data_IF_088245509813
#
_entry.id   IF_088245509813
#
_cell.length_a   1.000
_cell.length_b   1.000
_cell.length_c   1.000
_cell.angle_alpha   90.00
_cell.angle_beta   90.00
_cell.angle_gamma   90.00
#
_symmetry.space_group_name_H-M   'P 1'
#
loop_
_entity.id
_entity.type
_entity.pdbx_description
1 polymer ?
#
# COMPACT_ATOMS: atom_id res chain seq x y z
N UNK A 1 -19.85 18.05 6.52
CA UNK A 1 -19.83 17.42 8.42
C UNK A 1 -20.47 15.94 7.82
N UNK A 2 -20.56 15.20 7.52
CA UNK A 2 -20.75 13.95 7.40
C UNK A 2 -20.65 12.91 8.86
N UNK A 3 -21.31 13.23 9.52
CA UNK A 3 -21.32 12.29 10.52
C UNK A 3 -20.93 10.70 10.03
N UNK A 4 -19.97 9.49 10.65
CA UNK A 4 -20.19 8.44 10.69
C UNK A 4 -21.28 8.04 10.60
N UNK A 5 -21.74 7.29 10.29
CA UNK A 5 -23.01 6.50 10.46
C UNK A 5 -22.92 5.39 11.36
N UNK A 6 -22.75 5.65 13.04
CA UNK A 6 -22.72 4.86 14.02
C UNK A 6 -24.27 4.49 14.68
N UNK A 7 -24.91 3.17 13.83
CA UNK A 7 -26.01 2.57 13.84
C UNK A 7 -26.24 2.63 15.70
N UNK A 8 -27.17 3.62 16.34
CA UNK A 8 -27.13 3.73 17.95
C UNK A 8 -27.60 2.07 18.46
N UNK A 9 -27.35 0.54 17.67
CA UNK A 9 -28.17 -0.22 18.15
C UNK A 9 -27.00 -1.71 18.40
N UNK A 10 -26.11 -2.05 18.66
CA UNK A 10 -25.23 -2.92 18.51
C UNK A 10 -26.26 -3.99 17.25
N UNK A 11 -26.73 -3.41 16.44
CA UNK A 11 -26.94 -4.37 15.06
C UNK A 11 -25.95 -4.05 14.10
N UNK A 12 -25.81 -5.41 13.30
CA UNK A 12 -25.21 -5.70 12.04
C UNK A 12 -25.34 -4.59 11.15
N UNK A 13 -24.76 -3.31 10.54
CA UNK A 13 -25.38 -2.76 9.49
C UNK A 13 -24.97 -3.10 8.27
N UNK A 14 -25.00 -2.69 7.30
CA UNK A 14 -24.26 -3.16 6.33
C UNK A 14 -23.27 -2.45 5.64
N UNK A 15 -22.21 -2.85 4.81
CA UNK A 15 -20.75 -2.44 4.78
C UNK A 15 -20.62 -1.00 4.65
N UNK A 16 -20.05 -0.20 5.46
CA UNK A 16 -20.28 1.37 5.36
C UNK A 16 -19.75 1.80 4.39
N UNK A 17 -21.01 3.31 3.55
CA UNK A 17 -20.03 3.66 2.68
C UNK A 17 -20.01 5.39 2.56
N UNK A 18 -18.95 5.77 1.60
CA UNK A 18 -18.86 7.10 1.37
C UNK A 18 -18.67 7.89 -0.07
N UNK A 19 -19.41 9.02 0.22
CA UNK A 19 -20.14 9.69 -0.70
C UNK A 19 -18.91 10.72 -1.47
N UNK A 20 -17.88 10.46 -2.58
CA UNK A 20 -16.82 10.90 -3.49
C UNK A 20 -17.27 11.52 -4.64
N UNK A 21 -17.70 13.27 -4.93
CA UNK A 21 -17.86 13.60 -6.08
C UNK A 21 -19.38 13.20 -6.20
N UNK A 22 -20.74 12.71 -5.37
CA UNK A 22 -21.73 12.72 -5.81
C UNK A 22 -22.11 11.02 -6.16
N UNK A 23 -20.85 10.27 -6.26
CA UNK A 23 -20.94 8.78 -6.35
C UNK A 23 -20.73 8.19 -4.71
N UNK A 24 -21.55 7.32 -4.58
CA UNK A 24 -21.58 6.95 -3.45
C UNK A 24 -20.74 5.09 -3.68
N UNK A 25 -20.04 4.81 -2.37
CA UNK A 25 -19.07 3.69 -2.40
C UNK A 25 -19.04 2.97 -1.26
N UNK A 26 -18.73 1.39 -1.27
CA UNK A 26 -19.14 1.23 -0.14
C UNK A 26 -17.41 1.06 0.00
N UNK A 27 -17.29 0.95 1.58
CA UNK A 27 -15.68 1.27 2.17
C UNK A 27 -14.79 0.01 1.67
N UNK A 28 -15.03 -0.98 1.01
CA UNK A 28 -14.27 -2.41 1.00
C UNK A 28 -14.30 -2.07 -0.70
N UNK A 29 -14.47 -0.93 -1.64
CA UNK A 29 -14.44 -1.03 -3.05
C UNK A 29 -12.78 -0.34 -3.85
N UNK A 30 -12.48 -1.73 -4.49
CA UNK A 30 -10.95 -1.68 -4.50
C UNK A 30 -10.68 -0.31 -5.65
N UNK A 31 -11.42 0.20 -5.83
CA UNK A 31 -11.77 1.60 -7.20
C UNK A 31 -11.52 2.87 -6.20
N UNK A 32 -11.52 2.69 -4.91
CA UNK A 32 -10.97 3.48 -3.75
C UNK A 32 -9.39 3.64 -3.64
N UNK A 33 -8.90 2.86 -3.90
CA UNK A 33 -6.92 2.66 -3.65
C UNK A 33 -6.37 3.83 -4.60
N UNK A 34 -7.09 3.71 -6.05
CA UNK A 34 -6.66 4.30 -6.78
C UNK A 34 -6.96 5.60 -7.03
N UNK A 35 -8.24 5.88 -6.35
CA UNK A 35 -8.66 7.28 -6.30
C UNK A 35 -7.86 7.95 -4.81
N UNK A 36 -7.53 7.17 -4.01
CA UNK A 36 -7.33 7.99 -2.67
C UNK A 36 -6.22 9.04 -2.67
N UNK A 37 -5.39 8.90 -3.59
CA UNK A 37 -4.33 10.13 -3.76
C UNK A 37 -4.93 11.45 -4.56
N UNK A 38 -5.87 11.55 -4.63
CA UNK A 38 -6.65 12.70 -5.66
C UNK A 38 -8.07 13.12 -4.24
N UNK A 39 -7.84 12.74 -3.28
CA UNK A 39 -8.93 12.97 -2.44
C UNK A 39 -8.42 13.84 -1.57
N UNK A 40 -9.15 14.97 -1.18
CA UNK A 40 -8.84 15.69 0.42
C UNK A 40 -8.08 14.83 1.38
N UNK A 41 -7.64 15.40 1.76
CA UNK A 41 -7.40 14.54 3.32
C UNK A 41 -8.35 14.19 4.49
N UNK A 42 -9.43 15.09 4.76
CA UNK A 42 -10.69 14.61 5.23
C UNK A 42 -11.25 13.57 4.55
N UNK A 43 -11.14 13.44 3.66
CA UNK A 43 -11.78 12.09 2.39
C UNK A 43 -10.79 10.91 2.72
N UNK A 44 -9.45 11.35 2.98
CA UNK A 44 -8.57 10.32 2.97
C UNK A 44 -8.60 9.66 5.06
N UNK A 45 -8.62 10.31 5.48
CA UNK A 45 -8.74 10.33 6.74
C UNK A 45 -10.04 9.32 7.27
N UNK A 46 -10.93 10.20 6.63
CA UNK A 46 -12.68 8.89 6.84
C UNK A 46 -12.49 8.15 5.94
N UNK A 47 -12.04 7.59 5.07
CA UNK A 47 -11.92 5.82 4.43
C UNK A 47 -11.14 5.16 5.31
N UNK A 48 -9.87 6.20 5.95
CA UNK A 48 -9.03 4.89 6.81
C UNK A 48 -9.89 4.52 8.01
N UNK A 49 -10.44 5.68 8.56
CA UNK A 49 -11.62 5.23 9.80
C UNK A 49 -12.27 4.25 9.86
N UNK A 50 -13.25 4.43 8.31
CA UNK A 50 -14.58 3.69 8.32
C UNK A 50 -14.19 2.49 7.72
N UNK A 51 -12.80 1.96 7.02
CA UNK A 51 -12.60 0.73 6.92
C UNK A 51 -11.78 0.34 8.07
N UNK A 52 -11.14 0.52 9.10
CA UNK A 52 -10.90 0.52 10.22
C UNK A 52 -11.53 -0.27 11.59
N UNK A 53 -12.91 0.33 11.34
CA UNK A 53 -13.90 0.68 11.74
C UNK A 53 -14.76 -0.96 11.29
N UNK A 54 -14.56 -0.48 10.24
CA UNK A 54 -15.10 -1.91 9.33
C UNK A 54 -14.64 -3.56 9.87
N UNK A 55 -13.22 -3.54 9.75
CA UNK A 55 -12.58 -4.70 9.62
C UNK A 55 -12.65 -5.00 11.55
N UNK A 56 -12.45 -4.14 12.25
CA UNK A 56 -12.80 -4.64 13.48
C UNK A 56 -14.32 -5.13 13.49
N UNK A 57 -15.65 -4.60 13.05
CA UNK A 57 -16.99 -4.79 13.13
C UNK A 57 -16.66 -6.84 12.58
N UNK A 58 -15.80 -7.00 11.75
CA UNK A 58 -15.89 -7.76 10.84
C UNK A 58 -15.21 -9.12 12.04
N UNK A 59 -14.17 -8.62 12.56
CA UNK A 59 -13.17 -9.13 13.32
C UNK A 59 -13.96 -9.91 14.47
N UNK A 60 -15.15 -9.10 15.26
CA UNK A 60 -16.00 -8.95 16.23
C UNK A 60 -16.85 -10.25 15.48
N UNK A 61 -17.86 -9.44 14.86
CA UNK A 61 -19.34 -10.43 14.15
C UNK A 61 -19.07 -11.36 13.31
N UNK A 62 -18.13 -11.04 12.57
CA UNK A 62 -17.96 -12.17 11.36
C UNK A 62 -17.77 -13.74 11.36
N UNK A 63 -18.04 -14.50 13.02
CA UNK A 63 -18.58 -15.60 13.37
C UNK A 63 -20.33 -15.57 13.35
N UNK A 64 -20.39 -14.65 13.38
CA UNK A 64 -22.17 -15.01 12.96
C UNK A 64 -22.57 -14.85 11.83
N UNK A 65 -23.30 -15.70 11.07
CA UNK A 65 -24.09 -15.86 9.99
C UNK A 65 -25.03 -14.90 9.68
N UNK A 66 -25.43 -14.40 10.97
CA UNK A 66 -26.40 -13.29 10.26
C UNK A 66 -26.03 -11.68 10.29
N UNK A 67 -24.85 -11.61 10.86
CA UNK A 67 -23.55 -10.56 10.38
C UNK A 67 -23.73 -10.13 9.05
N UNK A 68 -22.92 -11.96 8.65
CA UNK A 68 -22.12 -12.27 7.55
C UNK A 68 -22.88 -11.93 6.10
N UNK A 69 -24.47 -12.82 6.24
CA UNK A 69 -24.81 -12.30 5.33
C UNK A 69 -25.71 -10.50 5.02
N UNK A 70 -25.78 -9.79 5.98
CA UNK A 70 -25.84 -8.50 6.58
C UNK A 70 -25.39 -7.87 5.78
N UNK A 71 -23.52 -8.34 5.79
CA UNK A 71 -22.61 -7.52 5.12
C UNK A 71 -22.84 -8.13 3.63
N UNK A 72 -23.05 -9.06 2.86
CA UNK A 72 -23.50 -9.49 1.40
C UNK A 72 -22.10 -10.52 1.33
N UNK A 73 -21.37 -10.70 2.45
CA UNK A 73 -20.51 -12.07 2.12
C UNK A 73 -21.22 -13.81 2.39
N UNK A 74 -21.81 -14.22 2.81
CA UNK A 74 -22.90 -14.99 3.09
C UNK A 74 -24.07 -14.70 1.91
N UNK A 75 -24.06 -15.65 0.97
CA UNK A 75 -25.78 -16.15 0.68
C UNK A 75 -26.53 -16.56 1.69
N UNK A 76 -28.18 -16.16 1.77
CA UNK A 76 -29.03 -16.82 2.68
C UNK A 76 -28.95 -18.25 2.73
N UNK A 77 -28.97 -19.03 2.36
CA UNK A 77 -28.29 -20.21 2.51
C UNK A 77 -27.54 -20.88 2.63
N UNK A 78 -26.20 -19.92 2.60
CA UNK A 78 -24.73 -20.44 2.81
C UNK A 78 -24.62 -20.62 4.39
N UNK A 79 -23.64 -21.36 4.55
CA UNK A 79 -22.71 -21.74 6.39
C UNK A 79 -21.54 -21.61 6.07
N UNK A 80 -20.40 -20.83 6.60
CA UNK A 80 -19.28 -20.85 6.66
C UNK A 80 -18.36 -21.72 7.70
N UNK A 81 -18.64 -23.18 7.11
CA UNK A 81 -18.39 -24.06 7.50
C UNK A 81 -16.86 -24.32 8.02
N UNK A 82 -15.68 -23.60 7.33
CA UNK A 82 -14.48 -23.81 7.82
C UNK A 82 -13.87 -22.03 7.63
N UNK A 83 -14.65 -21.20 8.15
CA UNK A 83 -14.21 -19.89 8.44
C UNK A 83 -13.59 -19.08 7.35
N UNK A 84 -13.35 -19.73 6.07
CA UNK A 84 -12.46 -19.35 5.33
C UNK A 84 -13.99 -17.63 4.65
N UNK A 85 -15.11 -17.99 4.98
CA UNK A 85 -14.98 -16.50 4.40
C UNK A 85 -14.94 -15.45 5.63
N UNK A 86 -14.68 -15.53 6.87
CA UNK A 86 -14.18 -14.54 7.68
C UNK A 86 -13.04 -14.50 7.33
N UNK A 87 -12.34 -15.16 7.06
CA UNK A 87 -10.63 -14.63 6.53
C UNK A 87 -10.32 -14.15 5.39
N UNK A 88 -11.46 -14.43 4.12
CA UNK A 88 -10.75 -13.64 3.23
C UNK A 88 -11.75 -12.81 3.07
N UNK A 89 -12.65 -12.19 3.73
CA UNK A 89 -13.35 -10.45 3.93
C UNK A 89 -12.10 -9.68 4.63
N UNK A 90 -11.52 -10.68 5.59
CA UNK A 90 -10.53 -9.66 6.46
C UNK A 90 -9.37 -9.30 5.53
N UNK A 91 -8.80 -10.92 5.27
CA UNK A 91 -7.51 -10.59 3.87
C UNK A 91 -7.71 -9.25 2.74
N UNK A 92 -9.19 -9.42 2.44
CA UNK A 92 -9.39 -8.46 1.73
C UNK A 92 -9.43 -6.71 1.86
N UNK A 93 -9.74 -6.50 3.39
CA UNK A 93 -9.61 -5.14 4.02
C UNK A 93 -8.58 -5.14 4.41
N UNK A 94 -7.71 -5.86 5.23
CA UNK A 94 -6.14 -5.84 5.95
C UNK A 94 -5.46 -5.42 4.35
N UNK A 95 -5.76 -6.03 3.41
CA UNK A 95 -4.77 -5.49 1.98
C UNK A 95 -5.03 -3.83 1.39
N UNK A 96 -6.57 -3.73 1.19
CA UNK A 96 -6.75 -2.47 1.10
C UNK A 96 -6.44 -1.53 2.46
N UNK A 97 -6.09 -1.90 3.37
CA UNK A 97 -6.01 -0.65 4.53
C UNK A 97 -4.13 -0.32 4.17
N UNK A 98 -3.34 -1.79 3.78
CA UNK A 98 -2.19 -1.28 3.75
C UNK A 98 -2.04 -0.39 2.38
N UNK A 99 -2.71 -0.54 1.15
CA UNK A 99 -2.65 0.31 0.66
C UNK A 99 -3.42 1.61 0.37
N UNK A 100 -4.52 1.81 1.43
CA UNK A 100 -4.68 3.16 2.26
C UNK A 100 -3.24 3.80 3.06
N UNK A 101 -3.15 3.11 3.56
CA UNK A 101 -2.20 3.69 4.38
C UNK A 101 -0.47 3.94 3.37
N UNK A 102 -0.42 3.03 2.60
CA UNK A 102 0.78 3.90 1.55
C UNK A 102 0.18 4.96 0.59
N UNK A 103 -1.04 4.54 0.06
CA UNK A 103 -1.33 6.26 -0.74
C UNK A 103 -1.97 7.07 0.23
N UNK A 104 -1.91 7.45 1.10
CA UNK A 104 -2.51 8.61 2.10
C UNK A 104 -0.95 9.57 1.91
N UNK A 105 -1.65 10.73 2.41
CA UNK A 105 -0.82 12.24 2.13
C UNK A 105 -0.80 12.85 3.24
N UNK A 106 0.23 12.82 4.49
CA UNK A 106 1.51 11.82 4.19
C UNK A 106 1.14 10.40 4.58
N UNK A 107 2.29 9.37 4.07
CA UNK A 107 2.06 7.96 4.08
C UNK A 107 2.08 7.62 4.99
N UNK A 108 1.58 6.79 6.07
CA UNK A 108 1.24 5.87 6.79
C UNK A 108 1.78 4.47 7.10
N UNK A 109 2.54 4.22 6.05
CA UNK A 109 3.33 2.56 5.93
C UNK A 109 3.04 2.18 7.13
N UNK A 110 4.28 2.68 7.69
CA UNK A 110 4.89 2.25 9.46
C UNK A 110 3.65 1.36 10.03
N UNK A 111 2.11 1.92 9.85
CA UNK A 111 1.06 1.63 10.86
C UNK A 111 0.62 0.14 9.75
N UNK A 112 0.74 -0.27 8.71
CA UNK A 112 -0.16 -0.72 7.99
C UNK A 112 0.83 -2.06 8.51
N UNK A 113 1.92 -2.64 9.13
CA UNK A 113 2.15 -3.41 9.48
C UNK A 113 1.41 -5.12 9.41
N UNK A 114 0.10 -4.95 10.68
CA UNK A 114 -0.48 -5.57 11.16
C UNK A 114 -1.51 -6.16 9.98
N UNK A 115 -1.88 -5.04 9.25
CA UNK A 115 -2.32 -5.65 7.90
C UNK A 115 -1.71 -6.13 6.83
N UNK A 116 -0.98 -6.00 6.93
CA UNK A 116 0.45 -6.80 5.71
C UNK A 116 0.37 -8.15 6.85
N UNK A 117 0.73 -8.03 7.77
CA UNK A 117 0.73 -9.75 8.51
C UNK A 117 -0.12 -10.54 8.12
N UNK A 118 -1.52 -9.86 8.43
CA UNK A 118 -2.61 -10.72 8.55
C UNK A 118 -2.71 -11.07 6.69
N UNK A 119 -2.74 -10.41 5.75
CA UNK A 119 -2.47 -10.77 4.66
C UNK A 119 -1.21 -11.90 3.96
N UNK A 120 -0.06 -11.93 4.60
CA UNK A 120 0.91 -12.56 4.40
C UNK A 120 0.52 -13.93 5.09
N UNK A 121 -0.37 -14.43 5.86
CA UNK A 121 -0.82 -15.20 7.13
C UNK A 121 -1.88 -15.89 6.59
N UNK A 122 -2.82 -15.37 5.26
CA UNK A 122 -3.90 -15.98 4.72
C UNK A 122 -3.28 -16.60 3.47
N UNK A 123 -2.19 -15.58 2.86
CA UNK A 123 -1.44 -16.62 1.75
C UNK A 123 -0.63 -17.88 1.96
N UNK A 124 -0.09 -18.05 3.16
CA UNK A 124 0.74 -18.80 3.16
C UNK A 124 -0.68 -19.62 3.89
N UNK A 125 -1.59 -19.65 4.37
CA UNK A 125 -2.20 -20.86 4.41
C UNK A 125 -3.00 -21.47 3.18
N UNK A 126 -2.71 -20.77 2.11
CA UNK A 126 -3.16 -21.98 1.20
C UNK A 126 -2.16 -21.92 -0.31
N UNK A 127 -1.26 -21.16 -0.21
CA UNK A 127 -0.12 -21.99 -0.81
C UNK A 127 1.54 -22.15 -0.46
N UNK A 128 1.86 -23.13 -1.26
CA UNK A 128 3.39 -23.51 -0.51
C UNK A 128 4.12 -22.70 -0.21
N UNK A 129 5.42 -23.14 0.51
CA UNK A 129 6.00 -22.37 1.65
C UNK A 129 7.16 -22.06 0.43
N UNK A 130 7.16 -22.45 -0.35
CA UNK A 130 8.45 -21.93 -1.73
C UNK A 130 7.49 -20.51 -2.47
N UNK A 131 6.43 -20.41 -2.04
CA UNK A 131 5.23 -19.52 -2.84
C UNK A 131 5.93 -18.36 -2.09
N UNK A 132 6.26 -16.91 -2.67
CA UNK A 132 5.76 -15.95 -1.90
C UNK A 132 5.49 -14.48 -2.41
N UNK A 133 4.32 -13.76 -1.71
CA UNK A 133 3.39 -13.02 -2.45
C UNK A 133 4.80 -11.55 -2.13
N UNK A 134 5.23 -11.06 -3.51
CA UNK A 134 6.20 -10.65 -3.63
C UNK A 134 5.79 -8.89 -3.49
N UNK A 135 4.61 -8.56 -3.35
CA UNK A 135 3.74 -7.35 -3.33
C UNK A 135 3.64 -6.95 -2.05
N UNK A 136 2.95 -8.00 -0.86
CA UNK A 136 2.86 -7.59 0.46
C UNK A 136 4.37 -7.66 1.29
N UNK A 137 5.26 -8.46 0.81
CA UNK A 137 6.57 -8.71 1.58
C UNK A 137 7.07 -7.40 1.08
N UNK A 138 7.15 -7.05 -0.48
CA UNK A 138 7.80 -5.45 -0.73
C UNK A 138 7.37 -4.32 0.20
N UNK A 139 5.72 -4.39 0.75
CA UNK A 139 5.18 -3.44 1.71
C UNK A 139 6.04 -3.56 3.36
N UNK A 140 5.66 -5.13 3.74
CA UNK A 140 6.43 -5.08 4.88
C UNK A 140 7.69 -4.92 4.74
N UNK A 141 8.80 -4.86 4.07
CA UNK A 141 10.00 -3.95 3.90
C UNK A 141 10.00 -2.60 4.38
N UNK A 142 9.09 -1.99 3.22
CA UNK A 142 8.99 -0.68 3.60
C UNK A 142 8.03 0.14 4.89
N UNK A 143 7.34 -0.78 5.32
CA UNK A 143 6.75 -0.81 7.12
C UNK A 143 7.69 -0.56 7.81
N UNK A 144 8.20 -2.07 8.02
CA UNK A 144 9.62 -1.73 8.73
C UNK A 144 10.71 -0.92 8.88
N UNK A 145 11.29 -0.22 7.79
CA UNK A 145 12.25 0.18 7.18
C UNK A 145 11.66 1.76 8.22
N UNK A 146 10.81 2.39 8.44
CA UNK A 146 10.06 3.48 8.82
C UNK A 146 10.22 3.04 10.71
N UNK A 147 10.11 2.25 10.85
CA UNK A 147 9.88 1.80 12.37
C UNK A 147 11.26 1.62 12.91
N UNK A 148 11.70 2.15 14.02
CA UNK A 148 12.81 2.38 15.13
C UNK A 148 13.21 1.28 15.20
N UNK A 149 14.09 0.35 15.63
CA UNK A 149 14.20 -1.08 16.01
C UNK A 149 13.89 -2.05 14.94
N UNK A 150 13.50 -1.85 13.95
CA UNK A 150 13.03 -3.20 13.06
C UNK A 150 14.03 -3.28 11.47
N UNK A 151 15.38 -2.38 11.46
CA UNK A 151 15.66 -2.40 10.03
C UNK A 151 16.55 -4.04 10.34
N UNK A 152 16.45 -4.80 10.62
CA UNK A 152 16.66 -5.87 10.53
C UNK A 152 16.31 -7.01 9.67
N UNK A 153 14.93 -6.78 10.70
CA UNK A 153 13.61 -7.20 10.01
C UNK A 153 13.15 -6.44 8.02
N UNK A 154 13.34 -5.54 8.13
CA UNK A 154 12.84 -4.62 7.05
C UNK A 154 13.86 -5.66 5.94
N UNK A 155 15.47 -5.38 6.31
CA UNK A 155 16.76 -5.88 5.62
C UNK A 155 16.35 -7.60 4.79
N UNK A 156 15.75 -8.49 6.03
CA UNK A 156 15.48 -9.70 5.72
C UNK A 156 14.67 -9.69 4.95
N UNK A 157 13.41 -8.94 5.12
CA UNK A 157 12.11 -9.46 4.23
C UNK A 157 12.34 -8.56 3.15
N UNK A 158 12.96 -7.35 2.46
CA UNK A 158 13.56 -7.20 1.26
C UNK A 158 14.43 -7.49 0.83
N UNK A 159 15.52 -8.25 1.33
CA UNK A 159 16.63 -9.11 0.52
C UNK A 159 15.67 -10.69 -0.07
N UNK A 160 15.03 -10.66 0.55
CA UNK A 160 14.02 -12.26 0.48
C UNK A 160 13.21 -12.40 -1.17
N UNK A 161 12.72 -11.49 -1.53
CA UNK A 161 12.02 -10.39 -2.70
C UNK A 161 12.63 -9.14 -3.71
N UNK A 162 13.77 -8.69 -3.34
CA UNK A 162 14.31 -7.79 -3.99
C UNK A 162 14.77 -8.19 -5.61
N UNK A 163 15.35 -9.07 -5.96
CA UNK A 163 15.61 -9.96 -7.49
C UNK A 163 14.22 -10.58 -8.12
N UNK A 164 13.15 -10.45 -7.42
CA UNK A 164 11.95 -10.89 -8.08
C UNK A 164 11.35 -9.79 -9.22
N UNK A 165 11.03 -9.97 -10.54
CA UNK A 165 10.34 -9.30 -11.16
C UNK A 165 9.61 -9.21 -11.50
N UNK A 166 8.81 -9.68 -10.10
CA UNK A 166 7.32 -8.86 -9.97
C UNK A 166 7.15 -7.95 -9.23
N UNK A 167 6.21 -7.44 -9.78
CA UNK A 167 5.52 -5.96 -8.69
C UNK A 167 6.45 -4.47 -9.25
N UNK A 168 7.41 -4.53 -9.92
CA UNK A 168 8.68 -3.83 -10.64
C UNK A 168 8.09 -2.46 -9.93
N UNK A 169 7.05 -1.77 -9.74
CA UNK A 169 6.66 -0.40 -9.33
C UNK A 169 6.55 -0.22 -7.99
N UNK A 170 5.94 -1.15 -7.36
CA UNK A 170 6.46 -1.60 -5.78
C UNK A 170 7.86 -2.01 -5.19
N UNK A 171 8.74 -2.59 -6.01
CA UNK A 171 9.90 -2.44 -5.93
C UNK A 171 10.86 -1.55 -6.23
N UNK A 172 10.69 -0.58 -7.51
CA UNK A 172 11.00 0.67 -7.15
C UNK A 172 11.19 2.22 -5.51
N UNK A 173 9.68 1.53 -5.58
CA UNK A 173 8.77 2.27 -4.11
C UNK A 173 9.48 1.89 -2.66
N UNK A 174 9.62 0.56 -2.46
CA UNK A 174 10.21 0.04 -1.58
C UNK A 174 12.18 0.21 -1.32
N UNK A 175 12.37 0.14 -2.72
CA UNK A 175 14.04 0.22 -2.73
C UNK A 175 14.47 1.80 -2.23
N UNK A 176 13.47 2.51 -2.39
CA UNK A 176 13.46 4.15 -2.10
C UNK A 176 13.40 4.28 -0.49
N UNK A 177 12.48 3.19 0.38
CA UNK A 177 12.38 3.39 1.30
C UNK A 177 13.17 2.56 1.95
N UNK A 178 14.12 1.63 1.83
CA UNK A 178 15.80 1.06 2.36
C UNK A 178 16.99 1.73 2.44
N UNK A 179 16.59 2.62 0.96
CA UNK A 179 18.22 3.64 0.64
C UNK A 179 17.84 4.14 1.81
N UNK A 180 16.77 4.87 1.99
CA UNK A 180 15.98 5.82 3.38
C UNK A 180 16.86 5.55 4.58
N UNK A 181 16.02 3.76 4.68
CA UNK A 181 16.92 3.56 6.10
C UNK A 181 18.23 2.58 6.63
N UNK A 182 18.91 2.15 4.86
CA UNK A 182 20.28 2.29 5.50
C UNK A 182 20.96 3.82 5.16
N UNK A 183 20.51 4.87 5.14
CA UNK A 183 21.05 5.90 4.74
C UNK A 183 21.44 6.27 6.52
N UNK A 184 19.95 6.26 7.12
CA UNK A 184 19.85 6.49 8.56
C UNK A 184 20.58 5.98 9.43
N UNK A 185 20.57 4.54 9.17
CA UNK A 185 21.58 3.71 9.72
C UNK A 185 23.13 3.72 9.90
N UNK A 186 23.60 4.54 8.50
CA UNK A 186 24.99 4.25 8.32
C UNK A 186 25.08 3.28 7.31
N UNK A 187 24.36 2.82 6.86
CA UNK A 187 25.02 1.22 5.27
C UNK A 187 24.75 2.27 4.31
N UNK A 188 25.85 3.59 4.19
CA UNK A 188 25.71 3.88 2.64
C UNK A 188 26.00 3.17 1.68
N UNK A 189 27.05 2.41 1.66
CA UNK A 189 26.89 1.55 0.47
C UNK A 189 25.64 0.65 -0.17
N UNK A 190 25.13 0.67 0.47
CA UNK A 190 23.93 -0.59 0.60
C UNK A 190 22.60 0.76 0.05
N UNK A 191 22.71 1.97 1.00
CA UNK A 191 21.91 2.34 0.29
C UNK A 191 22.32 3.13 -1.09
N UNK A 192 23.71 3.43 -1.71
CA UNK A 192 24.04 3.73 -3.10
C UNK A 192 23.69 2.70 -3.79
N UNK A 193 23.61 0.87 -3.47
CA UNK A 193 23.00 0.24 -4.33
C UNK A 193 21.61 0.49 -5.01
N UNK A 194 21.06 0.90 -3.71
CA UNK A 194 19.04 0.37 -3.81
C UNK A 194 19.55 1.98 -4.90
N UNK A 195 19.96 3.01 -4.54
CA UNK A 195 19.48 4.16 -5.16
C UNK A 195 19.81 4.08 -6.66
N UNK A 196 21.24 3.38 -7.12
CA UNK A 196 21.91 2.98 -8.39
C UNK A 196 20.64 2.43 -8.94
N UNK A 197 20.43 0.80 -8.57
CA UNK A 197 19.36 0.38 -9.20
C UNK A 197 17.63 0.92 -9.26
N UNK A 198 17.59 1.91 -8.96
CA UNK A 198 16.30 2.62 -8.67
C UNK A 198 16.82 3.75 -9.86
N UNK A 199 18.10 4.35 -10.22
CA UNK A 199 18.16 5.02 -10.67
C UNK A 199 18.08 5.00 -12.46
N UNK A 200 19.30 3.68 -12.48
CA UNK A 200 19.41 2.56 -13.81
C UNK A 200 18.19 2.23 -14.16
N UNK A 201 17.28 1.70 -13.44
CA UNK A 201 15.85 0.99 -13.86
C UNK A 201 15.31 2.48 -14.15
N UNK A 202 15.06 3.93 -13.93
CA UNK A 202 14.42 5.07 -14.53
C UNK A 202 15.03 4.82 -15.67
N UNK A 203 16.51 5.31 -16.12
CA UNK A 203 16.98 5.27 -17.38
C UNK A 203 17.02 4.28 -18.52
N UNK A 204 16.93 3.06 -17.72
CA UNK A 204 16.99 2.18 -18.77
C UNK A 204 15.11 2.02 -19.41
N UNK A 205 14.21 2.50 -18.73
CA UNK A 205 12.78 2.64 -18.83
C UNK A 205 12.21 4.02 -19.04
N UNK A 206 12.21 4.66 -19.87
CA UNK A 206 12.07 5.57 -20.03
C UNK A 206 10.12 6.20 -20.29
N UNK A 207 9.51 4.81 -20.70
CA UNK A 207 8.00 5.20 -21.56
C UNK A 207 7.78 4.08 -20.12
N UNK A 208 8.11 3.50 -19.03
CA UNK A 208 8.00 2.95 -18.33
C UNK A 208 6.88 3.25 -17.21
N UNK A 209 7.93 4.62 -16.54
CA UNK A 209 6.65 5.08 -15.62
C UNK A 209 7.26 6.73 -16.30
N UNK A 210 6.10 7.65 -16.22
CA UNK A 210 6.07 8.99 -16.05
C UNK A 210 7.07 9.53 -15.02
N UNK A 211 8.28 10.51 -15.53
CA UNK A 211 8.82 11.27 -14.50
C UNK A 211 8.06 11.75 -13.46
N UNK A 212 6.44 12.16 -13.44
CA UNK A 212 5.76 13.01 -12.17
C UNK A 212 5.42 11.52 -11.17
N UNK A 213 5.34 10.48 -12.14
CA UNK A 213 5.04 8.98 -11.55
C UNK A 213 6.14 8.54 -10.70
N UNK A 214 7.14 8.81 -11.43
CA UNK A 214 8.27 8.05 -11.01
C UNK A 214 9.02 9.00 -9.37
N UNK A 215 8.47 10.67 -9.54
CA UNK A 215 9.13 11.35 -8.76
C UNK A 215 8.06 11.34 -7.52
N UNK A 216 6.75 10.78 -7.71
CA UNK A 216 6.12 10.20 -6.36
C UNK A 216 6.28 8.89 -5.78
N UNK A 217 6.88 8.55 -6.38
CA UNK A 217 7.16 6.73 -6.55
C UNK A 217 8.48 6.47 -5.14
N UNK A 218 9.16 7.98 -5.85
CA UNK A 218 11.12 8.03 -4.99
C UNK A 218 10.55 8.74 -3.79
N UNK A 219 9.65 9.66 -3.54
CA UNK A 219 9.54 10.13 -2.78
C UNK A 219 8.79 10.17 -1.15
N UNK A 220 8.90 10.65 -0.27
CA UNK A 220 8.57 10.79 0.98
C UNK A 220 8.16 11.72 1.91
N UNK A 221 7.04 12.52 2.38
CA UNK A 221 7.17 14.11 2.29
C UNK A 221 7.77 13.86 4.26
N UNK A 222 7.50 12.84 4.92
CA UNK A 222 7.82 12.49 5.95
C UNK A 222 8.93 12.43 6.48
N UNK A 223 10.36 11.72 5.21
CA UNK A 223 11.34 11.66 5.00
C UNK A 223 12.34 13.42 4.91
N UNK A 224 13.02 13.85 6.22
CA UNK A 224 13.57 14.97 6.32
C UNK A 224 15.11 14.71 5.86
N UNK A 225 15.74 14.47 5.16
CA UNK A 225 17.08 13.54 4.53
C UNK A 225 16.96 14.55 2.91
N UNK A 226 17.95 14.22 2.47
CA UNK A 226 17.98 14.43 0.86
C UNK A 226 17.75 13.31 0.27
N UNK A 227 16.74 13.09 -0.86
CA UNK A 227 16.45 12.48 -1.58
C UNK A 227 17.78 12.09 -2.59
N UNK A 228 18.82 10.96 -2.36
CA UNK A 228 19.42 10.76 -3.05
C UNK A 228 19.35 10.22 -4.24
N UNK A 229 18.27 9.67 -5.11
CA UNK A 229 17.37 9.42 -5.96
C UNK A 229 16.97 10.33 -7.15
N UNK A 230 16.37 11.01 -6.38
CA UNK A 230 16.16 12.70 -7.30
C UNK A 230 17.62 13.01 -7.85
N UNK A 231 18.45 13.23 -6.60
CA UNK A 231 19.62 13.34 -7.44
C UNK A 231 20.59 13.07 -7.77
N UNK A 232 19.94 11.90 -8.40
CA UNK A 232 20.95 11.18 -8.87
C UNK A 232 21.15 11.24 -10.28
N UNK A 233 22.59 11.90 -11.15
CA UNK A 233 22.98 12.29 -12.35
C UNK A 233 21.99 11.83 -13.00
N UNK A 234 22.42 10.48 -13.53
CA UNK A 234 20.74 9.93 -14.34
C UNK A 234 19.61 10.53 -14.41
N UNK A 235 19.23 10.48 -13.26
CA UNK A 235 17.63 11.11 -13.36
C UNK A 235 17.81 12.25 -13.07
N UNK A 236 18.39 13.29 -12.89
CA UNK A 236 18.33 14.32 -13.07
C UNK A 236 18.58 14.62 -14.50
N UNK A 237 19.60 14.03 -15.38
CA UNK A 237 19.66 14.55 -17.07
C UNK A 237 17.87 13.77 -17.79
N UNK A 238 17.46 12.70 -17.14
CA UNK A 238 16.20 12.69 -18.04
C UNK A 238 14.69 13.94 -17.46
N UNK A 239 15.19 14.07 -16.16
CA UNK A 239 14.11 15.08 -15.96
C UNK A 239 14.36 16.60 -16.67
N UNK A 240 15.76 16.72 -17.06
CA UNK A 240 16.21 17.91 -17.60
C UNK A 240 15.61 17.90 -19.18
N UNK A 241 16.12 16.28 -19.80
CA UNK A 241 15.64 16.42 -21.01
C UNK A 241 13.81 15.72 -21.47
N UNK A 242 13.29 15.70 -20.66
CA UNK A 242 11.71 15.71 -20.78
C UNK A 242 10.67 16.33 -20.26
N UNK A 243 9.58 16.40 -21.23
CA UNK A 243 8.88 17.41 -21.33
C UNK A 243 7.55 16.54 -21.15
N UNK A 244 6.53 16.50 -19.40
CA UNK A 244 5.65 16.16 -19.79
C UNK A 244 4.21 16.48 -20.09
N UNK A 245 3.46 16.24 -21.27
CA UNK A 245 2.40 16.95 -22.10
C UNK A 245 1.09 16.34 -21.36
N UNK A 246 1.14 15.38 -20.86
CA UNK A 246 -0.27 14.93 -20.21
C UNK A 246 0.21 13.78 -18.93
N UNK A 247 -1.00 13.58 -17.94
CA UNK A 247 -0.61 12.18 -17.25
C UNK A 247 -0.62 11.25 -18.14
N UNK A 248 0.73 10.65 -17.45
CA UNK A 248 1.23 9.30 -18.13
C UNK A 248 1.81 9.46 -19.61
N UNK A 249 1.83 10.99 -20.40
CA UNK A 249 2.74 11.42 -21.76
C UNK A 249 3.69 12.12 -21.56
N UNK A 250 4.85 11.54 -21.62
CA UNK A 250 6.21 12.57 -22.03
C UNK A 250 6.74 12.84 -23.34
N UNK A 251 7.49 13.68 -23.65
CA UNK A 251 8.30 13.75 -25.05
C UNK A 251 9.70 13.66 -24.02
N UNK A 252 10.73 13.12 -24.60
CA UNK A 252 12.15 13.12 -24.41
C UNK A 252 13.27 13.92 -25.88
N UNK A 253 13.53 15.17 -25.01
CA UNK A 253 14.67 15.44 -25.77
C UNK A 253 16.10 15.09 -25.96
N UNK A 254 16.61 14.27 -27.09
CA UNK A 254 17.87 13.60 -27.50
C UNK A 254 18.90 14.70 -27.03
#
# INVERSE_FOLDING_TARGET
MTQPTVFPNGRPGPVPTITIGGTRFTVVNKRLVNMLPSLSSSDQSTLIDLLAEFIKEVETNGSDPTYMRTIGVLEPTEVDTDGNKKLNILDGCSWQMAQFMRYCEPTRIDEAEPFIQTSLAQYRRFHAPEEKDVTPMLYLAASYSKQPGKEAEAERVFKEVEDSTEAWKTSLWARAHMSRMYRRIGKTAEAEEQEEHVACWFAGHLYGISPSEFKATVSDSTYSGENHILNHPAVKKIFENTMEVGPGMAIHFG
#
